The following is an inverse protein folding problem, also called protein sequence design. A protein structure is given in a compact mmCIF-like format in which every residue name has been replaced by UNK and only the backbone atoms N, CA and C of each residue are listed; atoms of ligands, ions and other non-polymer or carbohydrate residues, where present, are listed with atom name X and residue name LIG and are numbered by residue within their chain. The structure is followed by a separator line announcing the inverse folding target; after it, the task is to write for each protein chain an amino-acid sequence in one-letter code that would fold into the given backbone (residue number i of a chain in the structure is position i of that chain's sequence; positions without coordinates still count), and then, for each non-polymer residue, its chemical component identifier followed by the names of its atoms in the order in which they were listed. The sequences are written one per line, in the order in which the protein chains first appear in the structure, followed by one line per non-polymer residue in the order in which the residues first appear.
data_IF_125927585216
#
_entry.id   IF_125927585216
#
_cell.length_a   1.000
_cell.length_b   1.000
_cell.length_c   1.000
_cell.angle_alpha   90.00
_cell.angle_beta   90.00
_cell.angle_gamma   90.00
#
_symmetry.space_group_name_H-M   'P 1'
#
loop_
_entity.id
_entity.type
_entity.pdbx_description
1 polymer ?
#
# COMPACT_ATOMS: atom_id res chain seq x y z
N UNK A 1 19.87 -18.29 -1.96
CA UNK A 1 21.08 -17.45 -0.82
C UNK A 1 20.16 -16.98 -0.18
N UNK A 2 20.74 -16.64 1.14
CA UNK A 2 20.27 -16.64 2.40
C UNK A 2 19.48 -15.20 2.78
N UNK A 3 18.31 -14.57 2.21
CA UNK A 3 17.60 -13.41 2.17
C UNK A 3 17.03 -13.13 3.80
N UNK A 4 17.27 -11.40 4.25
CA UNK A 4 16.80 -11.01 4.79
C UNK A 4 15.24 -10.10 4.68
N UNK A 5 14.21 -10.07 4.80
CA UNK A 5 13.53 -9.13 4.46
C UNK A 5 13.29 -8.14 5.68
N UNK A 6 13.57 -7.21 6.11
CA UNK A 6 12.98 -6.20 7.21
C UNK A 6 11.47 -5.20 6.85
N UNK A 7 10.93 -5.17 7.98
CA UNK A 7 10.03 -4.33 7.51
C UNK A 7 9.58 -3.67 9.46
N UNK A 8 8.61 -2.25 9.18
CA UNK A 8 8.60 -1.91 10.96
C UNK A 8 7.53 -2.73 11.74
N UNK A 9 6.91 -3.17 11.05
CA UNK A 9 5.56 -4.13 11.39
C UNK A 9 5.42 -5.34 10.55
N UNK A 10 4.51 -5.93 11.68
CA UNK A 10 4.39 -7.24 10.98
C UNK A 10 2.98 -7.63 10.01
N UNK A 11 1.95 -6.05 9.98
CA UNK A 11 0.65 -5.90 8.90
C UNK A 11 1.61 -6.13 7.69
N UNK A 12 2.98 -4.96 7.51
CA UNK A 12 3.41 -4.60 6.25
C UNK A 12 4.05 -6.34 5.36
N UNK A 13 4.73 -7.15 6.51
CA UNK A 13 4.73 -8.58 6.04
C UNK A 13 3.78 -9.15 5.85
N UNK A 14 2.61 -9.20 6.29
CA UNK A 14 1.48 -10.48 6.01
C UNK A 14 0.96 -10.13 4.77
N UNK A 15 0.97 -8.55 4.62
CA UNK A 15 0.17 -7.99 3.59
C UNK A 15 0.27 -7.53 2.72
N UNK A 16 1.78 -6.98 2.71
CA UNK A 16 2.92 -6.49 1.48
C UNK A 16 3.82 -7.40 0.82
N UNK A 17 4.53 -8.05 1.86
CA UNK A 17 5.63 -8.49 1.28
C UNK A 17 5.65 -10.12 0.93
N UNK A 18 4.81 -11.02 1.69
CA UNK A 18 4.68 -12.19 1.63
C UNK A 18 4.67 -13.15 0.89
N UNK A 19 3.42 -12.34 -0.68
CA UNK A 19 3.80 -12.96 -1.80
C UNK A 19 5.43 -12.92 -2.90
N UNK A 20 6.16 -11.83 -2.38
CA UNK A 20 7.61 -11.56 -2.70
C UNK A 20 8.80 -13.09 -2.20
N UNK A 21 8.33 -13.22 -0.45
CA UNK A 21 8.69 -14.00 0.11
C UNK A 21 8.80 -15.33 -0.52
N UNK A 22 7.46 -15.82 -0.47
CA UNK A 22 6.66 -16.72 -0.78
C UNK A 22 7.61 -17.37 -2.38
N UNK A 23 7.59 -16.31 -3.54
CA UNK A 23 8.58 -16.81 -4.62
C UNK A 23 9.63 -16.58 -4.59
N UNK A 24 10.21 -16.43 -2.88
CA UNK A 24 11.30 -15.93 -3.19
C UNK A 24 11.88 -17.70 -2.69
N UNK A 25 11.06 -18.22 -1.33
CA UNK A 25 11.05 -19.88 -1.51
C UNK A 25 10.89 -20.96 -2.55
N UNK A 26 9.84 -20.03 -3.32
CA UNK A 26 9.82 -21.45 -4.12
C UNK A 26 10.96 -21.61 -5.28
N UNK A 27 11.69 -20.44 -5.21
CA UNK A 27 13.14 -20.45 -5.90
C UNK A 27 14.41 -20.56 -4.95
N UNK A 28 13.95 -21.72 -4.24
CA UNK A 28 15.49 -22.14 -3.21
C UNK A 28 15.54 -21.37 -2.34
N UNK A 29 15.58 -20.18 -2.34
CA UNK A 29 16.11 -19.19 -1.25
C UNK A 29 16.06 -19.81 0.25
N UNK A 30 16.67 -19.94 1.00
CA UNK A 30 16.91 -19.34 2.39
C UNK A 30 16.21 -18.52 2.98
N UNK A 31 14.94 -18.21 3.23
CA UNK A 31 14.61 -16.03 3.31
C UNK A 31 13.77 -16.28 4.41
N UNK A 32 14.14 -15.33 5.53
CA UNK A 32 14.06 -14.73 7.01
C UNK A 32 13.27 -13.46 6.80
N UNK A 33 12.05 -13.10 7.61
CA UNK A 33 11.73 -11.67 7.73
C UNK A 33 12.01 -11.35 8.76
N UNK A 34 11.82 -10.24 9.40
CA UNK A 34 12.77 -9.54 10.50
C UNK A 34 11.41 -8.34 10.91
N UNK A 35 10.48 -8.39 12.24
CA UNK A 35 9.16 -7.05 12.03
C UNK A 35 9.50 -6.68 13.60
N UNK A 36 8.66 -5.76 13.74
CA UNK A 36 8.43 -5.93 15.08
C UNK A 36 6.69 -6.89 15.45
N UNK A 37 7.32 -7.18 17.02
CA UNK A 37 6.16 -8.52 17.22
C UNK A 37 4.51 -7.54 17.41
N UNK A 38 3.96 -9.04 16.67
CA UNK A 38 2.55 -8.73 16.76
C UNK A 38 1.98 -10.16 16.62
N UNK A 39 0.37 -9.86 16.61
CA UNK A 39 -0.24 -11.04 16.52
C UNK A 39 -0.33 -11.74 14.53
N UNK A 40 0.32 -11.36 13.83
CA UNK A 40 0.54 -11.34 12.23
C UNK A 40 1.80 -11.91 12.39
N UNK A 41 3.10 -11.38 13.34
CA UNK A 41 4.38 -12.29 13.14
C UNK A 41 3.78 -13.83 14.14
N UNK A 42 3.45 -13.78 14.96
CA UNK A 42 2.75 -15.24 15.21
C UNK A 42 2.16 -15.96 14.42
N UNK A 43 1.42 -15.81 13.70
CA UNK A 43 0.30 -16.68 13.03
C UNK A 43 1.21 -16.63 11.86
N UNK A 44 2.17 -15.63 10.98
CA UNK A 44 3.26 -16.45 10.00
C UNK A 44 4.42 -17.80 10.78
N UNK A 45 4.67 -17.26 11.81
CA UNK A 45 5.56 -18.12 12.70
C UNK A 45 5.20 -19.58 12.76
N UNK A 46 3.27 -19.84 13.14
CA UNK A 46 2.71 -21.25 13.08
C UNK A 46 2.19 -21.85 11.62
N UNK A 47 2.42 -20.83 10.71
CA UNK A 47 2.59 -21.53 9.37
C UNK A 47 3.65 -22.00 8.75
N UNK A 48 4.73 -21.72 9.45
CA UNK A 48 6.10 -22.27 9.08
C UNK A 48 7.36 -21.14 8.48
N UNK A 49 6.77 -20.05 8.55
CA UNK A 49 7.70 -19.26 7.88
C UNK A 49 8.72 -18.91 9.23
N UNK A 50 10.03 -18.78 8.77
CA UNK A 50 11.36 -17.88 9.31
C UNK A 50 10.84 -16.28 10.26
N UNK A 51 9.95 -15.94 10.84
CA UNK A 51 9.85 -14.65 11.50
C UNK A 51 10.59 -14.83 12.48
N UNK A 52 11.64 -13.48 12.82
CA UNK A 52 12.61 -13.09 13.52
C UNK A 52 11.71 -11.94 13.88
N UNK A 53 11.16 -11.94 15.30
CA UNK A 53 10.81 -10.39 16.31
C UNK A 53 12.06 -9.91 16.90
N UNK A 54 12.16 -8.40 15.97
CA UNK A 54 13.09 -7.02 17.01
C UNK A 54 11.92 -6.09 16.51
N UNK A 55 11.80 -5.66 17.85
CA UNK A 55 11.22 -4.34 17.71
C UNK A 55 11.80 -3.18 16.98
N UNK A 56 11.37 -3.05 16.59
CA UNK A 56 11.87 -1.51 15.16
C UNK A 56 10.85 -0.17 15.97
N UNK A 57 12.42 0.60 16.15
CA UNK A 57 11.47 1.62 16.41
C UNK A 57 10.56 2.41 15.57
N UNK A 58 9.47 2.99 15.88
CA UNK A 58 8.72 3.66 14.64
C UNK A 58 9.10 5.46 14.95
N UNK A 59 9.77 5.88 15.81
CA UNK A 59 10.23 6.85 15.87
C UNK A 59 11.86 7.04 16.08
N UNK A 60 12.15 8.60 15.09
CA UNK A 60 13.90 8.52 15.45
C UNK A 60 14.37 8.57 16.79
N UNK A 61 13.42 8.46 18.33
CA UNK A 61 14.37 8.55 19.26
C UNK A 61 15.66 7.88 19.28
N UNK A 62 16.73 9.00 19.65
CA UNK A 62 18.15 8.57 19.55
C UNK A 62 18.83 7.26 20.25
N UNK A 63 18.23 7.21 21.64
CA UNK A 63 18.56 5.50 22.57
C UNK A 63 17.83 4.22 21.43
N UNK A 64 17.09 4.32 21.00
CA UNK A 64 15.70 3.09 20.47
C UNK A 64 16.63 3.61 19.84
N UNK A 65 16.80 4.18 18.35
CA UNK A 65 17.31 4.00 17.52
C UNK A 65 18.62 2.90 17.20
N UNK A 66 19.76 4.02 18.22
CA UNK A 66 21.15 3.00 18.51
C UNK A 66 20.57 1.22 18.86
N UNK A 67 19.61 0.93 20.41
CA UNK A 67 19.39 -0.26 20.50
C UNK A 67 18.94 -1.22 19.06
N UNK A 68 18.20 -0.54 18.07
CA UNK A 68 17.64 -1.17 16.85
C UNK A 68 18.82 -1.47 16.26
N UNK A 69 19.69 -0.86 15.78
CA UNK A 69 20.59 -0.85 14.75
C UNK A 69 21.86 -2.42 15.66
N UNK A 70 22.04 -1.75 17.18
CA UNK A 70 22.66 -3.04 17.57
C UNK A 70 21.72 -4.48 17.36
N UNK A 71 20.69 -4.45 17.55
CA UNK A 71 20.27 -5.57 17.62
C UNK A 71 19.80 -6.50 16.51
N UNK A 72 19.80 -5.59 15.39
CA UNK A 72 19.72 -5.82 14.14
C UNK A 72 21.33 -6.16 13.09
N UNK A 73 22.57 -5.24 13.47
CA UNK A 73 23.49 -5.55 13.81
C UNK A 73 24.29 -7.03 14.05
N UNK A 74 23.85 -7.12 15.46
CA UNK A 74 24.23 -8.53 15.86
C UNK A 74 23.12 -9.80 15.28
N UNK A 75 22.32 -9.19 14.91
CA UNK A 75 21.51 -10.41 14.26
C UNK A 75 21.87 -10.57 12.78
N UNK A 76 22.06 -9.72 11.76
CA UNK A 76 22.85 -9.85 10.62
C UNK A 76 24.30 -10.72 10.97
N UNK A 77 25.09 -10.05 11.46
CA UNK A 77 26.24 -10.74 12.07
C UNK A 77 26.65 -12.06 12.17
N UNK A 78 25.18 -12.69 12.79
CA UNK A 78 25.02 -13.85 13.26
C UNK A 78 24.44 -14.98 11.91
N UNK A 79 23.77 -14.50 11.63
CA UNK A 79 23.21 -15.00 10.75
C UNK A 79 23.83 -15.06 9.13
N UNK A 80 24.31 -14.02 8.90
CA UNK A 80 25.89 -13.82 8.04
C UNK A 80 24.37 -13.82 6.56
N UNK A 81 23.90 -12.83 6.39
CA UNK A 81 23.09 -12.79 5.26
C UNK A 81 23.61 -12.17 4.00
N UNK A 82 23.26 -13.11 2.81
CA UNK A 82 23.95 -12.87 1.38
C UNK A 82 23.39 -11.64 0.57
N UNK A 83 22.26 -11.40 1.19
CA UNK A 83 21.05 -9.83 1.13
C UNK A 83 20.01 -9.57 2.33
N UNK A 84 20.14 -8.23 2.07
CA UNK A 84 19.42 -7.63 2.92
C UNK A 84 18.33 -6.62 2.18
N UNK A 85 16.83 -7.14 2.20
CA UNK A 85 15.80 -6.34 1.62
C UNK A 85 15.14 -5.15 2.83
N UNK A 86 15.28 -4.21 2.93
CA UNK A 86 14.87 -3.21 3.24
C UNK A 86 13.17 -2.45 3.47
N UNK A 87 12.03 -2.60 3.71
CA UNK A 87 11.27 -1.93 3.85
C UNK A 87 10.80 -1.15 4.72
N UNK A 88 9.94 -0.14 4.32
CA UNK A 88 9.31 1.38 5.18
C UNK A 88 10.15 1.97 5.68
N UNK A 89 10.23 3.36 5.65
CA UNK A 89 10.90 4.27 6.39
C UNK A 89 12.03 3.95 7.24
N UNK A 90 11.86 4.01 8.33
CA UNK A 90 12.43 3.99 9.44
C UNK A 90 13.41 3.00 9.48
N UNK A 91 12.48 1.57 9.28
CA UNK A 91 13.08 0.55 9.49
C UNK A 91 14.14 0.03 8.45
N UNK A 92 14.02 0.85 7.07
CA UNK A 92 15.08 1.17 6.22
C UNK A 92 16.17 1.68 6.67
N UNK A 93 15.93 2.77 7.19
CA UNK A 93 17.16 4.09 7.39
C UNK A 93 18.17 2.87 8.43
N UNK A 94 17.75 2.32 9.76
CA UNK A 94 17.97 1.79 10.43
C UNK A 94 19.12 0.62 10.16
N UNK A 95 17.71 -0.34 9.51
CA UNK A 95 18.50 -1.92 8.75
C UNK A 95 19.61 -1.40 7.95
N UNK A 96 19.65 -0.31 7.12
CA UNK A 96 20.50 -0.14 6.19
C UNK A 96 22.23 0.17 6.87
N UNK A 97 22.19 0.98 8.13
CA UNK A 97 23.18 0.94 9.24
C UNK A 97 23.62 -0.21 9.78
N UNK A 98 22.68 -1.09 9.95
CA UNK A 98 23.24 -2.34 10.86
C UNK A 98 23.61 -3.20 9.34
N UNK A 99 23.17 -3.50 8.67
CA UNK A 99 23.67 -4.45 7.77
C UNK A 99 24.80 -3.90 7.38
N UNK A 100 25.72 -2.91 6.57
CA UNK A 100 26.52 -2.17 6.37
C UNK A 100 27.61 -2.54 7.55
N UNK A 101 27.55 -2.26 9.03
CA UNK A 101 28.13 -2.63 9.72
C UNK A 101 28.17 -4.32 10.20
N UNK A 102 27.16 -5.05 9.84
CA UNK A 102 27.86 -6.65 9.84
C UNK A 102 28.47 -6.85 8.49
N UNK A 103 28.59 -5.86 7.17
CA UNK A 103 29.26 -6.60 5.97
C UNK A 103 28.19 -7.37 5.21
N UNK A 104 27.15 -6.98 5.44
CA UNK A 104 26.11 -7.62 4.06
C UNK A 104 26.59 -7.37 2.76
N UNK A 105 26.77 -8.34 1.93
CA UNK A 105 27.23 -7.75 0.55
C UNK A 105 26.22 -7.06 0.06
N UNK A 106 24.96 -7.61 0.19
CA UNK A 106 24.11 -6.73 -0.91
C UNK A 106 22.83 -5.79 -0.11
N UNK A 107 22.56 -4.80 0.08
CA UNK A 107 21.52 -4.05 0.66
C UNK A 107 20.48 -3.68 -0.82
N UNK A 108 19.27 -3.76 -0.67
CA UNK A 108 18.29 -3.63 -2.13
C UNK A 108 17.15 -2.98 -0.49
N UNK A 109 16.38 -1.54 -1.14
CA UNK A 109 15.72 -0.86 -0.46
C UNK A 109 14.01 -0.86 -0.92
N UNK A 110 13.14 -0.85 -1.04
CA UNK A 110 12.32 -0.96 -1.24
C UNK A 110 11.10 0.22 -0.57
N UNK A 111 11.06 1.64 -1.88
CA UNK A 111 10.33 2.59 -1.30
C UNK A 111 8.73 2.63 -1.28
N UNK A 112 7.86 1.71 -0.09
CA UNK A 112 6.12 2.10 -0.71
C UNK A 112 6.01 3.00 -0.57
N UNK A 113 6.62 4.68 -1.16
CA UNK A 113 6.36 5.50 -1.24
C UNK A 113 7.55 6.11 0.10
N UNK A 114 8.13 7.61 -0.33
CA UNK A 114 9.14 8.36 0.33
C UNK A 114 7.90 9.18 1.68
N UNK A 115 8.38 9.23 2.83
CA UNK A 115 8.17 9.79 3.63
C UNK A 115 7.79 11.46 3.24
N UNK A 116 8.85 11.95 2.50
CA UNK A 116 8.38 13.72 2.04
C UNK A 116 7.70 13.59 0.92
N UNK A 117 6.57 14.67 0.77
CA UNK A 117 5.86 15.07 0.11
C UNK A 117 5.57 16.52 -0.01
N UNK A 118 4.53 16.77 -1.31
CA UNK A 118 4.90 18.48 -1.43
C UNK A 118 4.22 19.03 -0.44
N UNK A 119 2.94 18.66 0.00
CA UNK A 119 2.74 19.23 1.07
C UNK A 119 3.33 19.44 2.26
N UNK A 120 4.62 19.19 2.65
CA UNK A 120 5.15 19.54 3.71
C UNK A 120 6.28 20.53 4.35
N UNK A 121 6.18 21.01 5.09
CA UNK A 121 6.94 22.00 5.14
C UNK A 121 8.20 21.70 4.92
N UNK A 122 9.03 22.99 4.43
CA UNK A 122 10.16 22.48 3.51
C UNK A 122 11.67 22.31 4.44
N UNK A 123 11.39 22.96 5.18
CA UNK A 123 12.85 22.42 6.80
C UNK A 123 12.26 20.82 7.16
N UNK A 124 11.00 20.52 6.90
CA UNK A 124 10.90 18.98 7.43
C UNK A 124 11.08 18.06 6.23
N UNK A 125 10.60 18.66 4.92
CA UNK A 125 10.66 17.90 3.95
C UNK A 125 12.39 17.70 3.17
N UNK A 126 13.01 18.32 3.55
CA UNK A 126 14.95 18.44 2.84
C UNK A 126 15.45 17.32 4.37
N UNK A 127 14.95 17.69 5.48
CA UNK A 127 15.41 16.67 6.51
C UNK A 127 15.53 15.36 6.24
N UNK A 128 14.35 14.80 5.83
CA UNK A 128 13.43 13.34 4.69
C UNK A 128 14.90 13.35 3.82
N UNK A 129 14.53 14.05 2.92
CA UNK A 129 15.61 14.21 1.68
C UNK A 129 16.70 13.75 2.44
N UNK A 130 17.36 14.83 2.90
CA UNK A 130 18.84 14.53 3.33
C UNK A 130 19.02 13.16 4.03
N UNK A 131 18.50 13.01 4.53
CA UNK A 131 17.92 11.39 5.20
C UNK A 131 18.32 10.26 4.20
N UNK A 132 17.31 10.29 3.55
CA UNK A 132 17.80 9.30 2.40
C UNK A 132 18.89 9.46 1.16
N UNK A 133 19.53 10.80 1.11
CA UNK A 133 20.93 10.66 0.72
C UNK A 133 22.00 10.07 1.20
N UNK A 134 22.08 10.80 2.50
CA UNK A 134 23.26 9.91 2.85
C UNK A 134 23.19 8.26 3.54
N UNK A 135 21.93 7.94 3.10
CA UNK A 135 21.96 6.40 3.04
C UNK A 135 22.27 5.49 1.80
N UNK A 136 22.61 6.46 0.55
CA UNK A 136 22.77 6.11 -1.00
C UNK A 136 24.18 5.29 -0.79
N UNK A 137 24.96 5.64 -0.06
CA UNK A 137 26.31 4.71 -0.06
C UNK A 137 25.80 3.14 0.82
N UNK A 138 24.93 3.18 1.38
CA UNK A 138 24.89 1.89 2.12
C UNK A 138 23.55 1.30 1.31
N UNK A 139 23.06 1.69 -0.19
CA UNK A 139 22.16 0.86 -0.91
C UNK A 139 22.38 0.34 -1.93
N UNK A 140 22.57 -0.39 -2.13
CA UNK A 140 23.07 -1.16 -3.59
C UNK A 140 22.13 -0.72 -4.99
N UNK A 141 20.65 -1.38 -4.36
CA UNK A 141 19.25 -1.29 -5.48
C UNK A 141 18.30 -0.60 -4.57
N UNK A 142 17.54 0.76 -5.24
CA UNK A 142 16.46 1.37 -5.14
C UNK A 142 15.64 0.75 -5.38
N UNK A 143 14.09 0.04 -5.18
CA UNK A 143 13.21 -0.26 -5.99
C UNK A 143 11.87 1.03 -5.36
N UNK A 144 11.20 1.52 -6.42
CA UNK A 144 10.17 2.15 -6.00
C UNK A 144 8.72 2.10 -6.74
N UNK A 145 7.73 2.24 -6.07
CA UNK A 145 6.27 1.48 -6.65
C UNK A 145 6.24 2.42 -7.61
N UNK A 146 6.01 3.69 -7.67
CA UNK A 146 5.98 4.50 -8.66
C UNK A 146 6.98 5.30 -9.71
N UNK A 147 6.56 5.92 -10.96
CA UNK A 147 7.44 6.44 -11.35
C UNK A 147 7.52 7.98 -11.12
N UNK A 148 7.06 8.47 -10.67
CA UNK A 148 7.26 9.64 -9.73
C UNK A 148 7.98 9.72 -8.23
N UNK A 149 8.37 8.32 -7.91
CA UNK A 149 9.19 8.62 -6.61
C UNK A 149 10.46 8.04 -7.16
N UNK A 150 10.31 7.37 -8.53
CA UNK A 150 11.69 7.04 -9.00
C UNK A 150 12.42 8.46 -9.98
N UNK A 151 11.78 9.31 -10.64
CA UNK A 151 12.07 10.10 -10.91
C UNK A 151 12.28 11.66 -9.52
N UNK A 152 11.68 11.59 -8.74
CA UNK A 152 12.45 12.30 -7.11
C UNK A 152 13.00 12.08 -6.88
N UNK A 153 13.41 10.04 -6.71
CA UNK A 153 14.58 9.43 -5.97
C UNK A 153 15.92 10.47 -6.83
N UNK A 154 15.87 9.91 -8.40
CA UNK A 154 17.04 10.77 -8.64
C UNK A 154 17.37 11.79 -8.79
N UNK A 155 16.95 12.60 -9.01
CA UNK A 155 16.50 14.24 -9.34
C UNK A 155 16.95 14.91 -8.20
N UNK A 156 16.59 14.31 -6.99
CA UNK A 156 16.79 14.62 -5.54
C UNK A 156 18.45 14.37 -5.28
N UNK A 157 19.02 13.22 -5.95
CA UNK A 157 20.42 12.77 -5.71
C UNK A 157 20.48 11.38 -4.52
N UNK A 158 18.85 11.02 -4.15
CA UNK A 158 18.89 9.93 -3.22
C UNK A 158 19.58 8.45 -4.07
N UNK A 159 19.32 8.31 -5.10
CA UNK A 159 19.85 6.93 -5.57
C UNK A 159 20.38 7.65 -7.40
N UNK A 160 20.98 7.04 -7.92
CA UNK A 160 21.40 6.67 -9.33
C UNK A 160 20.45 6.23 -9.89
N UNK A 161 20.33 6.51 -11.26
CA UNK A 161 19.50 6.23 -12.28
C UNK A 161 19.41 4.67 -12.65
N UNK A 162 20.93 4.17 -12.79
CA UNK A 162 21.47 2.85 -13.05
C UNK A 162 21.06 2.01 -11.96
N UNK A 163 20.34 2.34 -10.64
CA UNK A 163 20.62 1.77 -9.48
C UNK A 163 19.34 1.94 -8.86
N UNK A 164 17.91 2.37 -9.59
CA UNK A 164 16.41 3.15 -9.34
C UNK A 164 15.88 2.11 -10.51
N UNK A 165 14.94 1.17 -9.65
CA UNK A 165 13.93 0.66 -10.72
C UNK A 165 12.44 0.72 -10.01
N UNK A 166 11.70 0.76 -11.24
CA UNK A 166 10.47 0.94 -10.76
C UNK A 166 9.68 -0.27 -11.15
N UNK A 167 9.10 -0.74 -9.92
CA UNK A 167 8.57 -2.30 -10.07
C UNK A 167 6.93 -2.48 -9.97
N UNK A 168 6.17 -1.02 -9.72
CA UNK A 168 4.80 -0.98 -9.52
C UNK A 168 4.62 -1.67 -8.22
N UNK A 169 3.19 -2.06 -7.77
CA UNK A 169 2.43 -2.53 -6.82
C UNK A 169 1.46 -3.72 -7.61
N UNK A 170 1.28 -5.08 -7.37
CA UNK A 170 1.21 -6.33 -7.85
C UNK A 170 -0.15 -6.67 -6.92
N UNK A 171 -1.12 -6.74 -7.73
CA UNK A 171 -2.30 -8.24 -7.27
C UNK A 171 -2.76 -9.08 -7.46
N UNK A 172 -2.53 -9.96 -6.48
CA UNK A 172 -2.76 -11.89 -7.04
C UNK A 172 -4.25 -11.12 -7.81
N UNK A 173 -4.28 -11.94 -9.58
CA UNK A 173 -5.34 -12.01 -10.69
C UNK A 173 -6.55 -13.11 -10.49
N UNK A 174 -6.26 -13.85 -10.00
CA UNK A 174 -6.84 -14.99 -9.74
C UNK A 174 -7.90 -14.70 -8.63
N UNK A 175 -7.04 -13.80 -7.71
CA UNK A 175 -7.73 -13.73 -6.40
C UNK A 175 -9.16 -12.39 -6.37
N UNK A 176 -8.56 -11.41 -7.51
CA UNK A 176 -9.38 -10.36 -7.85
C UNK A 176 -10.23 -10.63 -9.00
N UNK A 177 -10.20 -11.66 -9.05
CA UNK A 177 -11.62 -11.89 -10.28
C UNK A 177 -12.71 -11.67 -10.77
N UNK A 178 -13.38 -10.36 -11.51
CA UNK A 178 -14.66 -10.28 -11.13
C UNK A 178 -15.97 -11.20 -11.83
N UNK A 179 -15.20 -12.02 -12.38
CA UNK A 179 -16.18 -13.44 -13.00
C UNK A 179 -16.26 -14.50 -11.80
N UNK A 180 -15.43 -14.47 -10.95
CA UNK A 180 -15.29 -15.56 -9.97
C UNK A 180 -16.76 -15.36 -8.78
N UNK A 181 -17.39 -16.41 -9.18
CA UNK A 181 -18.47 -16.78 -8.00
C UNK A 181 -17.62 -16.24 -6.28
N UNK A 182 -17.96 -15.65 -5.47
CA UNK A 182 -18.35 -15.59 -3.90
C UNK A 182 -19.33 -16.02 -3.12
N UNK A 183 -18.92 -16.21 -2.13
CA UNK A 183 -20.02 -17.02 -1.30
C UNK A 183 -21.02 -15.72 -0.38
N UNK A 184 -21.73 -15.80 -0.42
CA UNK A 184 -23.07 -15.06 0.29
C UNK A 184 -22.60 -13.98 1.28
N UNK A 185 -22.29 -12.53 1.39
CA UNK A 185 -21.76 -11.78 2.28
C UNK A 185 -22.93 -11.73 3.38
N UNK A 186 -22.31 -11.33 4.95
CA UNK A 186 -23.10 -11.56 6.15
C UNK A 186 -24.07 -10.43 6.38
N UNK A 187 -23.68 -9.02 5.29
CA UNK A 187 -24.13 -8.26 5.11
C UNK A 187 -25.37 -8.26 3.78
N UNK A 188 -26.70 -7.41 4.40
CA UNK A 188 -28.00 -7.60 3.84
C UNK A 188 -27.61 -5.93 2.89
N UNK A 189 -26.95 -6.23 1.85
CA UNK A 189 -27.07 -5.20 0.83
C UNK A 189 -28.07 -5.43 -0.16
N UNK A 190 -28.99 -5.03 -0.55
CA UNK A 190 -29.98 -5.54 -1.85
C UNK A 190 -29.39 -5.49 -2.95
N UNK A 191 -29.77 -6.48 -3.88
CA UNK A 191 -28.93 -6.78 -5.31
C UNK A 191 -29.07 -5.52 -5.96
N UNK A 192 -30.21 -4.91 -6.32
CA UNK A 192 -30.48 -4.00 -7.08
C UNK A 192 -30.30 -2.58 -6.64
N UNK A 193 -29.28 -2.14 -5.70
CA UNK A 193 -28.68 -1.07 -4.97
C UNK A 193 -27.80 -0.89 -5.18
N UNK A 194 -27.34 0.60 -5.50
CA UNK A 194 -26.02 0.80 -5.69
C UNK A 194 -25.13 1.03 -4.57
N UNK A 195 -23.49 0.39 -4.85
CA UNK A 195 -22.90 0.88 -3.86
C UNK A 195 -21.61 1.75 -4.00
N UNK A 196 -21.69 2.08 -3.19
CA UNK A 196 -19.86 3.27 -3.26
C UNK A 196 -19.21 2.51 -2.32
N UNK A 197 -18.10 2.30 -2.13
CA UNK A 197 -17.18 1.34 -1.52
C UNK A 197 -15.85 1.83 -1.43
N UNK A 198 -15.09 2.17 -0.25
CA UNK A 198 -13.98 2.34 0.57
C UNK A 198 -13.28 1.30 1.24
N UNK A 199 -12.20 0.78 0.27
CA UNK A 199 -10.97 0.06 1.39
C UNK A 199 -9.64 0.91 1.99
N UNK A 200 -9.86 0.98 3.06
CA UNK A 200 -8.76 2.34 3.87
C UNK A 200 -8.64 1.20 5.35
N UNK A 201 -7.65 2.03 6.23
CA UNK A 201 -7.41 2.12 7.14
C UNK A 201 -8.11 3.54 7.87
N UNK A 202 -9.19 3.12 8.96
CA UNK A 202 -10.26 4.35 9.30
C UNK A 202 -9.41 5.19 10.43
N UNK A 203 -8.60 6.22 9.21
CA UNK A 203 -7.43 7.40 9.56
C UNK A 203 -8.01 8.39 9.01
N UNK A 204 -8.36 9.76 8.97
CA UNK A 204 -8.28 11.35 8.82
C UNK A 204 -7.66 10.98 7.58
N UNK A 205 -5.80 10.95 7.27
CA UNK A 205 -5.51 10.54 6.02
C UNK A 205 -5.53 10.01 5.04
N UNK A 206 -6.64 8.84 4.78
CA UNK A 206 -7.14 8.23 3.99
C UNK A 206 -8.66 8.45 3.49
N UNK A 207 -8.94 9.81 3.99
CA UNK A 207 -10.11 10.71 3.21
C UNK A 207 -11.36 9.94 4.36
N UNK A 208 -11.40 9.65 4.94
CA UNK A 208 -12.34 8.98 5.49
C UNK A 208 -13.37 9.44 5.82
N UNK A 209 -13.49 10.86 5.99
CA UNK A 209 -14.20 12.12 6.74
C UNK A 209 -14.85 12.50 5.38
N UNK A 210 -14.13 12.70 4.33
CA UNK A 210 -14.12 13.44 3.16
C UNK A 210 -15.28 12.38 2.58
N UNK A 211 -15.32 11.27 2.53
CA UNK A 211 -15.90 9.63 2.03
C UNK A 211 -17.57 9.96 2.56
N UNK A 212 -17.38 10.02 4.20
CA UNK A 212 -18.47 10.09 4.75
C UNK A 212 -19.22 11.43 4.57
N UNK A 213 -18.88 12.45 4.29
CA UNK A 213 -19.29 13.93 3.89
C UNK A 213 -19.88 13.84 2.92
N UNK A 214 -19.31 12.94 1.58
CA UNK A 214 -20.06 12.85 0.63
C UNK A 214 -21.15 12.04 0.59
N UNK A 215 -20.90 10.64 1.38
CA UNK A 215 -21.79 10.39 0.91
C UNK A 215 -23.38 10.53 2.28
N UNK A 216 -23.66 11.06 3.02
CA UNK A 216 -24.47 12.03 3.69
C UNK A 216 -25.06 12.63 2.43
N UNK A 217 -24.19 13.91 1.64
CA UNK A 217 -24.61 14.59 0.31
C UNK A 217 -25.35 13.74 -0.44
N UNK A 218 -24.74 12.50 -0.96
CA UNK A 218 -25.30 11.72 -2.05
C UNK A 218 -26.51 11.12 -1.48
N UNK A 219 -26.74 10.94 -0.73
CA UNK A 219 -27.91 10.72 0.19
C UNK A 219 -28.70 10.75 0.38
N UNK A 220 -28.93 12.29 0.39
CA UNK A 220 -30.08 13.26 0.26
C UNK A 220 -30.45 12.97 -1.13
N UNK A 221 -29.99 13.15 -2.06
CA UNK A 221 -30.11 13.32 -3.70
C UNK A 221 -30.48 11.83 -4.13
N UNK A 222 -30.07 10.62 -3.39
CA UNK A 222 -30.09 9.61 -3.77
C UNK A 222 -30.70 8.70 -2.92
N UNK A 223 -31.72 7.94 -2.30
CA UNK A 223 -32.13 7.22 -1.11
C UNK A 223 -31.65 5.82 -1.25
N UNK A 224 -31.50 5.25 -2.75
CA UNK A 224 -31.31 4.45 -3.08
C UNK A 224 -29.82 3.87 -3.41
N UNK A 225 -29.17 4.42 -2.80
CA UNK A 225 -27.37 4.63 -2.42
C UNK A 225 -26.69 4.14 -1.27
N UNK A 226 -26.13 2.88 -1.27
CA UNK A 226 -25.47 2.06 -0.06
C UNK A 226 -24.25 2.35 -0.18
N UNK A 227 -23.57 2.51 0.91
CA UNK A 227 -21.91 2.93 1.61
C UNK A 227 -20.96 1.99 1.89
N UNK A 228 -20.33 1.27 1.69
CA UNK A 228 -19.50 0.36 1.97
C UNK A 228 -18.39 0.46 2.44
N UNK A 229 -17.77 0.88 4.09
CA UNK A 229 -16.89 1.02 4.37
C UNK A 229 -16.08 0.36 5.45
N UNK A 230 -14.57 -0.59 4.16
CA UNK A 230 -14.41 -1.65 5.12
C UNK A 230 -12.95 -1.39 5.56
N UNK A 231 -12.39 -2.24 6.81
CA UNK A 231 -11.35 -1.64 7.04
C UNK A 231 -11.48 -1.10 8.80
N UNK A 232 -10.22 -0.96 9.66
CA UNK A 232 -10.25 -0.80 10.66
C UNK A 232 -9.31 0.47 11.52
N UNK A 233 -8.91 0.89 12.40
CA UNK A 233 -7.86 1.50 12.61
C UNK A 233 -7.02 0.60 13.25
N UNK A 234 -5.94 0.95 13.05
CA UNK A 234 -4.78 -0.11 14.03
C UNK A 234 -4.16 0.72 15.00
N UNK A 235 -3.70 -0.18 15.99
CA UNK A 235 -3.61 0.18 17.87
C UNK A 235 -2.03 0.75 17.15
N UNK A 236 -1.38 0.48 16.07
CA UNK A 236 0.10 1.43 15.82
C UNK A 236 -0.35 2.85 15.08
N UNK A 237 -1.38 2.95 14.80
CA UNK A 237 -0.99 4.49 14.05
C UNK A 237 -1.80 5.54 14.77
N UNK A 238 -0.34 6.70 14.27
CA UNK A 238 -0.52 7.93 14.60
C UNK A 238 -1.09 8.99 14.03
N UNK A 239 -1.87 8.74 13.13
CA UNK A 239 -2.66 9.69 12.38
C UNK A 239 -3.86 9.66 13.25
N UNK A 240 -4.96 10.69 14.08
CA UNK A 240 -6.16 10.73 14.14
C UNK A 240 -7.17 9.96 13.62
N UNK A 241 -7.76 9.39 14.26
CA UNK A 241 -9.12 8.49 13.62
C UNK A 241 -10.27 8.90 13.02
N UNK A 242 -11.38 8.80 12.68
CA UNK A 242 -12.46 9.12 11.98
C UNK A 242 -13.95 8.87 13.20
N UNK A 243 -13.77 8.49 14.55
CA UNK A 243 -14.53 7.47 14.79
C UNK A 243 -15.84 8.36 15.49
N UNK A 244 -15.51 9.53 15.43
CA UNK A 244 -16.46 10.59 15.49
C UNK A 244 -17.67 10.73 14.71
N UNK A 245 -16.84 11.14 13.21
CA UNK A 245 -17.66 11.36 12.43
C UNK A 245 -17.94 10.27 11.40
N UNK A 246 -17.26 8.85 11.88
CA UNK A 246 -18.49 7.73 11.49
C UNK A 246 -19.73 7.47 12.14
N UNK A 247 -19.61 7.91 13.91
CA UNK A 247 -21.12 7.23 14.04
C UNK A 247 -21.28 8.62 13.91
N UNK A 248 -21.27 9.54 13.83
CA UNK A 248 -22.27 10.53 13.56
C UNK A 248 -22.78 10.82 12.10
N UNK A 249 -22.29 10.28 11.07
CA UNK A 249 -22.81 9.58 9.42
C UNK A 249 -23.82 8.58 9.35
N UNK A 250 -23.35 7.34 10.57
CA UNK A 250 -24.51 6.26 10.81
C UNK A 250 -25.69 6.41 11.53
N UNK A 251 -25.60 7.49 12.60
CA UNK A 251 -26.60 8.04 12.57
C UNK A 251 -27.55 8.55 11.34
N UNK A 252 -27.32 9.38 10.74
CA UNK A 252 -27.60 10.09 9.70
C UNK A 252 -28.18 9.14 8.32
N UNK A 253 -26.75 8.24 7.91
CA UNK A 253 -26.85 7.12 7.01
C UNK A 253 -28.15 5.68 7.27
N UNK A 254 -28.02 5.67 8.80
CA UNK A 254 -28.84 4.15 8.87
C UNK A 254 -28.02 2.80 8.29
N UNK A 255 -28.83 2.15 8.06
CA UNK A 255 -28.66 1.00 7.56
C UNK A 255 -27.93 1.00 6.02
N UNK A 256 -27.79 2.27 5.38
CA UNK A 256 -27.00 2.84 4.09
C UNK A 256 -25.59 2.53 4.21
N UNK A 257 -24.90 2.77 5.72
CA UNK A 257 -23.75 3.22 5.43
C UNK A 257 -23.22 1.69 6.15
N UNK A 258 -22.45 0.49 5.74
CA UNK A 258 -22.51 -0.40 6.35
C UNK A 258 -20.61 -0.44 6.64
N UNK A 259 -20.72 -0.59 8.37
CA UNK A 259 -19.29 -0.85 8.19
C UNK A 259 -18.54 -2.34 8.93
N UNK A 260 -17.74 -2.95 7.86
CA UNK A 260 -17.29 -4.26 8.18
C UNK A 260 -16.53 -4.24 9.05
N UNK A 261 -15.64 -3.12 9.87
CA UNK A 261 -14.33 -3.62 10.37
C UNK A 261 -12.81 -4.45 9.23
N UNK A 262 -12.07 -4.89 10.24
CA UNK A 262 -11.13 -5.43 9.23
C UNK A 262 -11.67 -6.38 8.38
N UNK A 263 -11.59 -7.39 7.35
CA UNK A 263 -11.99 -7.91 6.34
C UNK A 263 -10.50 -8.73 5.79
N UNK A 264 -10.71 -10.09 5.34
CA UNK A 264 -10.06 -10.81 5.07
C UNK A 264 -10.67 -11.44 3.48
N UNK A 265 -11.93 -11.14 3.60
CA UNK A 265 -12.35 -11.63 2.15
C UNK A 265 -12.74 -10.30 1.10
N UNK A 266 -11.73 -9.38 1.09
CA UNK A 266 -11.75 -8.38 0.36
C UNK A 266 -12.70 -8.07 -1.02
N UNK A 267 -11.80 -9.36 -1.71
CA UNK A 267 -12.46 -9.71 -3.22
C UNK A 267 -14.09 -9.72 -3.19
N UNK A 268 -14.98 -10.48 -2.76
CA UNK A 268 -15.79 -11.21 -2.16
C UNK A 268 -16.87 -9.08 -1.87
N UNK A 269 -16.44 -8.77 -1.01
CA UNK A 269 -17.06 -7.13 -0.69
C UNK A 269 -16.66 -5.99 -1.93
N UNK A 270 -15.72 -6.26 -2.63
CA UNK A 270 -15.24 -5.56 -3.76
C UNK A 270 -16.64 -5.84 -4.97
N UNK A 271 -16.90 -7.03 -5.12
CA UNK A 271 -17.63 -7.64 -5.87
C UNK A 271 -19.13 -6.89 -5.54
N UNK A 272 -19.63 -6.61 -4.94
CA UNK A 272 -20.96 -5.88 -4.63
C UNK A 272 -20.50 -4.26 -4.82
N UNK A 273 -19.42 -3.75 -5.20
CA UNK A 273 -19.21 -2.54 -5.14
C UNK A 273 -19.49 -1.69 -6.59
N UNK A 274 -20.11 -1.30 -6.99
CA UNK A 274 -20.69 -0.31 -8.07
C UNK A 274 -19.65 0.90 -8.49
N UNK A 275 -19.09 1.72 -7.70
CA UNK A 275 -17.93 2.87 -7.51
C UNK A 275 -16.90 2.38 -6.10
N UNK A 276 -15.81 2.57 -6.62
CA UNK A 276 -14.69 2.36 -5.63
C UNK A 276 -14.64 3.90 -5.22
N UNK A 277 -14.08 4.54 -3.82
CA UNK A 277 -13.29 5.57 -3.84
C UNK A 277 -12.17 5.49 -2.78
N UNK A 278 -11.35 6.16 -3.18
CA UNK A 278 -10.01 6.52 -2.12
C UNK A 278 -9.60 7.81 -2.06
N UNK A 279 -10.38 8.93 -1.39
CA UNK A 279 -9.87 10.21 -0.90
C UNK A 279 -8.86 10.60 -0.08
N UNK A 280 -7.98 9.57 -0.58
CA UNK A 280 -6.46 9.91 0.61
C UNK A 280 -5.67 11.85 0.26
N UNK A 281 -5.34 11.93 1.41
CA UNK A 281 -4.61 12.98 1.38
C UNK A 281 -2.72 12.81 0.69
N UNK A 282 -2.30 11.04 0.78
CA UNK A 282 -1.13 11.21 0.29
C UNK A 282 -1.48 9.38 0.28
N UNK A 283 -0.80 8.84 -0.61
CA UNK A 283 -0.49 7.31 -0.89
C UNK A 283 1.33 7.16 -1.38
N UNK A 284 1.46 6.38 -1.63
CA UNK A 284 2.42 5.63 -2.27
C UNK A 284 2.21 5.12 -3.77
N UNK A 285 1.42 3.80 -3.32
CA UNK A 285 0.82 3.14 -4.36
C UNK A 285 0.18 2.35 -3.76
N UNK A 286 -1.48 2.90 -3.83
CA UNK A 286 -2.73 2.50 -3.17
C UNK A 286 -3.30 0.65 -3.63
N UNK A 287 -2.62 -0.21 -3.09
CA UNK A 287 -3.08 -1.52 -3.18
C UNK A 287 -4.98 -1.57 -3.93
N UNK A 288 -5.28 -1.34 -2.85
CA UNK A 288 -7.28 -0.96 -3.04
C UNK A 288 -7.21 -0.12 -4.52
N UNK A 289 -6.67 0.55 -4.85
CA UNK A 289 -7.06 0.78 -5.69
C UNK A 289 -7.30 0.13 -7.16
N UNK A 290 -5.59 -0.40 -7.34
CA UNK A 290 -5.38 -1.63 -7.92
C UNK A 290 -6.47 -2.93 -7.96
N UNK A 291 -6.92 -3.24 -7.00
CA UNK A 291 -7.67 -4.11 -6.29
C UNK A 291 -9.48 -4.11 -7.01
N UNK A 292 -9.41 -2.99 -7.05
CA UNK A 292 -10.94 -2.30 -7.30
C UNK A 292 -11.19 -2.56 -9.36
N UNK A 293 -9.57 -1.83 -9.75
CA UNK A 293 -9.34 -1.78 -11.31
C UNK A 293 -9.72 -3.45 -11.14
N UNK A 294 -8.98 -4.52 -10.98
CA UNK A 294 -8.76 -5.85 -11.04
C UNK A 294 -10.69 -6.30 -11.20
N UNK A 295 -11.16 -5.38 -10.26
CA UNK A 295 -12.81 -5.88 -10.03
C UNK A 295 -13.43 -5.44 -10.96
N UNK A 296 -12.91 -4.79 -11.84
CA UNK A 296 -14.17 -3.97 -12.68
C UNK A 296 -14.57 -3.01 -12.06
N UNK A 297 -13.99 -2.01 -11.35
CA UNK A 297 -14.54 -1.11 -10.51
C UNK A 297 -14.39 -0.16 -10.90
N UNK A 298 -14.83 1.31 -11.41
CA UNK A 298 -14.47 2.61 -11.98
C UNK A 298 -13.46 3.37 -10.34
N UNK A 299 -12.99 4.08 -10.29
CA UNK A 299 -12.37 4.55 -9.13
C UNK A 299 -13.10 6.00 -9.11
N UNK A 300 -12.99 6.18 -7.93
CA UNK A 300 -12.84 7.78 -7.67
C UNK A 300 -11.55 8.22 -6.54
N UNK A 301 -10.55 9.18 -7.04
CA UNK A 301 -9.54 8.73 -5.73
C UNK A 301 -8.76 10.40 -6.37
N UNK A 302 -7.93 11.06 -5.10
CA UNK A 302 -7.70 12.21 -5.44
C UNK A 302 -6.30 12.26 -6.39
N UNK A 303 -5.81 12.96 -6.70
CA UNK A 303 -5.10 13.28 -7.58
C UNK A 303 -3.62 13.94 -6.68
N UNK A 304 -3.12 12.88 -6.26
CA UNK A 304 -1.94 12.78 -5.72
C UNK A 304 -1.01 11.20 -5.92
N UNK A 305 0.32 11.63 -5.55
CA UNK A 305 1.37 10.81 -6.17
C UNK A 305 0.77 9.16 -6.09
N UNK A 306 1.10 7.94 -6.36
CA UNK A 306 0.54 7.11 -6.57
C UNK A 306 -0.89 6.73 -6.93
N UNK A 307 -1.94 7.99 -6.71
CA UNK A 307 -3.40 7.23 -7.50
C UNK A 307 -3.01 7.88 -8.56
N UNK A 308 -2.39 8.87 -9.31
CA UNK A 308 -2.51 9.34 -10.34
C UNK A 308 -1.81 8.11 -11.26
N UNK A 309 -0.77 7.63 -11.01
CA UNK A 309 -0.41 6.52 -11.53
C UNK A 309 -0.97 5.08 -11.87
N UNK A 310 -2.03 5.07 -11.11
CA UNK A 310 -2.88 4.06 -11.15
C UNK A 310 -4.25 4.61 -11.69
N UNK A 311 -4.71 5.47 -11.70
CA UNK A 311 -5.96 6.30 -12.29
C UNK A 311 -5.50 6.92 -13.55
N UNK A 312 -6.27 6.75 -14.98
CA UNK A 312 -6.36 7.62 -15.41
C UNK A 312 -7.23 8.26 -15.58
N UNK A 313 -7.42 9.56 -15.91
CA UNK A 313 -8.53 10.80 -15.17
C UNK A 313 -9.33 10.81 -16.72
N UNK A 314 -10.99 10.68 -16.35
CA UNK A 314 -11.71 10.45 -17.49
C UNK A 314 -12.17 9.41 -18.36
N UNK A 315 -10.44 8.40 -18.15
CA UNK A 315 -11.31 7.02 -18.92
C UNK A 315 -10.64 6.24 -17.94
N UNK A 316 -10.05 5.58 -16.75
CA UNK A 316 -10.40 4.34 -15.93
C UNK A 316 -10.95 4.78 -14.53
N UNK A 317 -11.35 6.09 -14.67
CA UNK A 317 -12.46 6.50 -13.51
C UNK A 317 -11.93 8.36 -13.18
N UNK A 318 -12.06 9.35 -12.00
CA UNK A 318 -11.64 10.29 -11.88
C UNK A 318 -10.73 10.29 -10.98
N UNK A 319 -10.13 11.74 -11.51
CA UNK A 319 -8.95 12.41 -10.05
C UNK A 319 -9.73 13.90 -9.71
N UNK A 320 -9.40 14.01 -8.31
CA UNK A 320 -10.35 14.79 -7.60
C UNK A 320 -8.91 15.85 -6.66
N UNK A 321 -9.24 16.80 -6.59
CA UNK A 321 -8.50 16.92 -5.63
C UNK A 321 -8.21 17.18 -4.30
N UNK A 322 -7.60 16.93 -3.70
CA UNK A 322 -7.35 16.22 -2.41
C UNK A 322 -8.57 17.17 -0.72
N UNK A 323 -9.73 16.60 -0.43
CA UNK A 323 -10.58 17.41 0.78
C UNK A 323 -11.29 18.41 0.13
N UNK A 324 -11.16 18.03 -1.28
CA UNK A 324 -12.72 18.69 -2.23
C UNK A 324 -13.57 17.95 -1.95
N UNK A 325 -15.03 17.70 -1.06
CA UNK A 325 -16.34 17.08 -1.12
C UNK A 325 -16.93 17.23 -2.09
N UNK A 326 -17.17 19.00 -2.43
CA UNK A 326 -17.59 19.04 -3.74
C UNK A 326 -17.35 18.26 -5.07
N UNK A 327 -16.18 18.42 -5.15
CA UNK A 327 -15.97 17.55 -6.89
C UNK A 327 -16.04 15.85 -6.19
N UNK A 328 -15.32 15.41 -5.22
CA UNK A 328 -16.10 13.88 -4.80
C UNK A 328 -17.52 13.62 -5.04
N UNK A 329 -18.21 14.74 -4.70
CA UNK A 329 -19.72 14.21 -4.86
C UNK A 329 -20.30 14.15 -6.21
N UNK A 330 -19.81 15.48 -7.19
CA UNK A 330 -20.12 15.59 -8.67
C UNK A 330 -19.36 14.03 -8.94
N UNK A 331 -18.47 13.50 -9.01
CA UNK A 331 -17.84 12.67 -8.97
C UNK A 331 -18.64 11.59 -9.31
N UNK A 332 -19.15 10.84 -7.81
CA UNK A 332 -19.85 10.02 -7.40
C UNK A 332 -21.72 10.45 -8.33
N UNK A 333 -22.18 11.60 -8.65
CA UNK A 333 -23.48 12.02 -9.18
C UNK A 333 -22.89 11.75 -10.64
N UNK A 334 -21.89 11.52 -11.32
CA UNK A 334 -21.69 11.50 -12.99
C UNK A 334 -21.72 10.06 -12.91
N UNK A 335 -21.20 8.95 -12.04
CA UNK A 335 -21.49 7.71 -11.89
C UNK A 335 -22.15 7.10 -12.20
N UNK A 336 -23.03 7.73 -10.58
CA UNK A 336 -24.91 7.27 -10.22
C UNK A 336 -25.47 7.18 -11.44
N UNK A 337 -25.17 8.35 -12.11
CA UNK A 337 -26.39 8.85 -13.32
C UNK A 337 -26.24 8.33 -14.92
N UNK A 338 -24.87 7.59 -14.75
CA UNK A 338 -24.21 7.03 -15.83
C UNK A 338 -23.84 5.39 -15.80
N UNK A 339 -24.86 4.79 -16.05
CA UNK A 339 -24.27 3.15 -15.87
C UNK A 339 -23.15 2.30 -17.17
N UNK A 340 -23.37 3.27 -18.45
CA UNK A 340 -22.70 2.85 -19.23
C UNK A 340 -21.04 3.43 -19.06
N UNK A 341 -20.98 4.59 -18.18
CA UNK A 341 -19.78 4.98 -18.24
C UNK A 341 -18.90 4.47 -17.22
N UNK A 342 -20.15 3.68 -15.99
CA UNK A 342 -18.95 2.88 -15.30
C UNK A 342 -18.38 1.73 -15.85
N UNK A 343 -19.20 0.58 -16.46
CA UNK A 343 -18.93 -0.12 -17.02
C UNK A 343 -17.39 -0.22 -17.86
N UNK A 344 -17.63 1.11 -19.12
CA UNK A 344 -16.51 1.47 -19.32
C UNK A 344 -15.30 1.82 -18.81
N UNK A 345 -15.85 2.50 -18.10
CA UNK A 345 -14.76 2.69 -17.13
C UNK A 345 -13.85 1.52 -16.15
N UNK A 346 -14.81 0.88 -15.93
CA UNK A 346 -14.23 -0.45 -14.90
C UNK A 346 -13.33 -1.37 -15.71
N UNK A 347 -14.11 -1.53 -17.03
CA UNK A 347 -13.13 -2.35 -17.85
C UNK A 347 -12.10 -1.56 -18.37
N UNK A 348 -11.61 -0.93 -18.80
CA UNK A 348 -10.76 -0.23 -18.94
C UNK A 348 -9.51 0.04 -18.11
N UNK A 349 -10.25 0.11 -16.81
CA UNK A 349 -9.26 0.26 -15.24
C UNK A 349 -8.93 -1.15 -15.49
N UNK A 350 -9.62 -2.15 -15.42
CA UNK A 350 -9.15 -3.85 -15.31
C UNK A 350 -8.08 -4.29 -15.91
N UNK A 351 -8.25 -3.78 -17.74
CA UNK A 351 -7.62 -3.96 -18.79
C UNK A 351 -6.11 -3.49 -18.31
N UNK A 352 -6.07 -2.47 -17.63
CA UNK A 352 -4.64 -1.61 -17.22
C UNK A 352 -4.16 -1.87 -15.97
N UNK A 353 -5.28 -2.69 -15.27
CA UNK A 353 -4.62 -3.12 -14.14
C UNK A 353 -3.99 -4.78 -14.52
N UNK A 354 -4.38 -5.65 -15.43
CA UNK A 354 -3.53 -6.90 -15.87
C UNK A 354 -2.42 -6.89 -16.67
N UNK A 355 -2.29 -5.45 -17.36
CA UNK A 355 -1.57 -4.96 -18.00
C UNK A 355 0.06 -4.87 -17.21
N UNK A 356 -0.10 -4.31 -16.26
CA UNK A 356 0.97 -3.42 -15.56
C UNK A 356 1.35 -3.77 -13.60
N UNK A 357 -0.15 -4.13 -13.38
CA UNK A 357 -0.43 -4.66 -11.28
C UNK A 357 -0.59 -6.04 -11.56
N UNK A 358 -0.62 -6.93 -12.54
CA UNK A 358 -0.14 -8.58 -12.13
C UNK A 358 0.90 -9.03 -11.49
N UNK A 359 0.75 -9.30 -9.73
CA UNK A 359 1.63 -9.48 -8.98
C UNK A 359 2.65 -10.45 -9.09
N UNK A 360 2.45 -11.66 -10.04
CA UNK A 360 3.19 -12.79 -10.52
C UNK A 360 4.41 -11.63 -11.43
N UNK A 361 3.98 -10.88 -12.06
CA UNK A 361 5.39 -10.31 -12.88
C UNK A 361 5.82 -8.99 -12.59
N UNK A 362 4.96 -8.20 -11.03
CA UNK A 362 5.57 -7.45 -10.39
C UNK A 362 6.90 -8.35 -9.30
N UNK A 363 6.59 -9.23 -8.72
CA UNK A 363 7.70 -10.03 -8.71
C UNK A 363 8.27 -10.88 -8.99
N UNK A 364 8.13 -11.13 -10.37
CA UNK A 364 9.32 -12.01 -11.19
C UNK A 364 9.89 -10.55 -11.68
N UNK A 365 9.93 -9.39 -12.01
CA UNK A 365 10.75 -8.21 -12.15
C UNK A 365 11.35 -8.04 -11.56
N UNK A 366 10.83 -7.89 -9.82
CA UNK A 366 12.10 -7.52 -8.76
C UNK A 366 12.72 -8.67 -8.79
N UNK A 367 12.65 -10.19 -8.68
CA UNK A 367 13.52 -11.17 -8.47
C UNK A 367 14.62 -11.13 -9.44
N UNK A 368 14.18 -10.81 -10.77
CA UNK A 368 15.27 -11.00 -11.88
C UNK A 368 16.40 -9.35 -11.95
N UNK A 369 15.58 -8.53 -11.43
CA UNK A 369 16.86 -7.38 -10.77
C UNK A 369 17.77 -7.86 -10.01
N UNK A 370 17.22 -8.38 -8.73
CA UNK A 370 17.84 -8.81 -7.90
C UNK A 370 19.28 -9.96 -8.01
N UNK A 371 18.61 -10.76 -8.76
CA UNK A 371 19.75 -11.67 -9.63
C UNK A 371 20.59 -11.02 -10.18
N UNK A 372 20.56 -10.18 -11.11
CA UNK A 372 21.19 -9.41 -11.74
C UNK A 372 22.37 -8.95 -11.03
N UNK A 373 21.64 -8.17 -9.99
CA UNK A 373 22.91 -7.36 -8.66
C UNK A 373 23.98 -8.57 -8.35
N UNK A 374 23.12 -9.72 -7.86
CA UNK A 374 24.14 -11.10 -7.14
C UNK A 374 24.83 -11.31 -7.79
N UNK A 375 24.92 -11.15 -9.15
CA UNK A 375 25.42 -12.23 -9.99
C UNK A 375 26.98 -10.99 -10.89
N UNK A 376 26.43 -9.97 -10.49
CA UNK A 376 27.47 -8.89 -10.97
C UNK A 376 27.00 -8.14 -12.42
N UNK A 377 25.94 -8.35 -12.97
CA UNK A 377 25.67 -7.78 -14.20
C UNK A 377 24.96 -6.71 -13.76
N UNK A 378 24.77 -6.04 -12.81
CA UNK A 378 24.47 -4.47 -12.55
C UNK A 378 25.32 -3.82 -12.08
N UNK A 379 26.80 -4.27 -11.63
CA UNK A 379 27.76 -3.65 -10.89
C UNK A 379 28.83 -3.29 -11.95
#
# INVERSE_FOLDING_TARGET
MKICHVCAVDFTLKRLLLPLVDAQLEKGNDVISVCSSGPYAKELSDRGYKVKTITIARSLAPIRAIVTIWKLFSYFRKESFDLVHVHTPIAAFLSRIAAFLAGVPFVVYTAHGFYFHDDMGPFKRNLFIFAEKIMRPLTHLLFTQSSEDAENAILLGIMNKDRTFIIGNGVDIRKFDPDKKFDKLEFNIPENKLVIGMVARLVREKGVVEFLEAAVKISAKYPDVYFLLIGSRLSSDYASGANKEITGCKHILGERLILTGERDDIPALMARMDIFCLPSWREGMPRSIIEAMMMRIPVVATNIRGSREEVVDGETGFLIPVRNIAKLSEAFELLINNPRLRTSMGSRGRQRALELYDEEKVIGRQIDIINKLTSGDLL
#
